data_IF_429463358800
#
_entry.id   IF_429463358800
#
_cell.length_a   1.000
_cell.length_b   1.000
_cell.length_c   1.000
_cell.angle_alpha   90.00
_cell.angle_beta   90.00
_cell.angle_gamma   90.00
#
_symmetry.space_group_name_H-M   'P 1'
#
loop_
_entity.id
_entity.type
_entity.pdbx_description
1 polymer ?
#
# COMPACT_ATOMS: atom_id res chain seq x y z
N UNK A 1 19.81 -13.24 -6.76
CA UNK A 1 19.93 -13.80 -5.82
C UNK A 1 20.59 -12.07 -4.52
N UNK A 2 19.80 -11.50 -4.60
CA UNK A 2 19.55 -10.10 -3.32
C UNK A 2 18.32 -10.41 -2.43
N UNK A 3 18.21 -11.46 -2.14
CA UNK A 3 17.78 -11.48 -0.80
C UNK A 3 17.58 -10.52 0.29
N UNK A 4 16.36 -9.61 0.71
CA UNK A 4 16.04 -9.79 2.24
C UNK A 4 16.59 -7.61 2.63
N UNK A 5 17.34 -7.34 1.65
CA UNK A 5 17.84 -6.00 2.01
C UNK A 5 16.87 -4.90 2.67
N UNK A 6 15.71 -4.95 1.95
CA UNK A 6 14.74 -3.38 2.42
C UNK A 6 14.23 -3.57 3.74
N UNK A 7 13.79 -4.60 4.39
CA UNK A 7 13.34 -4.50 5.73
C UNK A 7 14.26 -4.84 6.56
N UNK A 8 15.43 -5.66 6.44
CA UNK A 8 16.56 -5.29 6.84
C UNK A 8 17.01 -4.30 7.70
N UNK A 9 17.52 -3.38 6.40
CA UNK A 9 18.12 -2.61 6.54
C UNK A 9 17.13 -1.12 7.40
N UNK A 10 15.61 -1.32 7.11
CA UNK A 10 14.93 -0.57 7.66
C UNK A 10 14.66 -0.64 9.26
N UNK A 11 14.58 -2.16 9.48
CA UNK A 11 14.84 -2.73 10.83
C UNK A 11 16.56 -2.05 11.50
N UNK A 12 17.42 -2.43 10.90
CA UNK A 12 18.48 -2.27 11.05
C UNK A 12 18.90 -0.57 11.52
N UNK A 13 18.45 0.27 10.96
CA UNK A 13 17.67 1.69 11.33
C UNK A 13 17.30 1.94 12.18
N UNK A 14 16.05 1.16 12.68
CA UNK A 14 15.41 1.31 14.09
C UNK A 14 16.42 0.72 15.41
N UNK A 15 16.77 -0.05 14.63
CA UNK A 15 18.21 -0.89 15.70
C UNK A 15 19.22 0.09 16.44
N UNK A 16 19.35 0.96 15.08
CA UNK A 16 20.57 2.13 15.53
C UNK A 16 19.82 3.95 15.60
N UNK A 17 18.33 3.41 15.75
CA UNK A 17 17.40 4.86 16.10
C UNK A 17 18.40 5.06 17.45
N UNK A 18 18.80 6.31 17.35
CA UNK A 18 19.71 7.19 18.57
C UNK A 18 18.82 8.11 19.22
N UNK A 19 17.46 8.71 18.36
CA UNK A 19 16.49 9.74 18.76
C UNK A 19 15.39 9.55 18.52
N UNK A 20 14.39 10.14 18.90
CA UNK A 20 12.74 9.97 18.71
C UNK A 20 12.33 11.55 18.96
N UNK A 21 11.56 12.01 18.52
CA UNK A 21 10.33 13.16 18.51
C UNK A 21 8.76 12.93 18.80
N UNK A 22 8.75 13.29 20.14
CA UNK A 22 7.69 13.08 20.53
C UNK A 22 6.30 13.45 19.49
N UNK A 23 5.17 13.60 20.13
CA UNK A 23 4.05 13.93 19.30
C UNK A 23 3.89 16.26 19.74
N UNK A 24 4.65 16.14 20.80
CA UNK A 24 4.69 17.54 21.23
C UNK A 24 6.06 18.21 20.78
N UNK A 25 6.91 17.27 19.47
CA UNK A 25 8.17 18.30 19.27
C UNK A 25 9.11 18.13 20.26
N UNK A 26 9.31 17.29 21.16
CA UNK A 26 10.40 17.08 22.29
C UNK A 26 10.86 15.96 21.88
N UNK A 27 12.70 16.27 21.74
CA UNK A 27 13.63 14.46 21.34
C UNK A 27 13.95 14.14 22.82
N UNK A 28 13.86 12.84 22.74
CA UNK A 28 13.97 11.55 23.29
C UNK A 28 14.89 11.12 22.81
N UNK A 29 15.90 10.63 23.99
CA UNK A 29 17.33 9.58 23.12
C UNK A 29 17.71 8.76 24.41
N UNK A 30 16.74 8.76 25.50
CA UNK A 30 17.22 7.24 26.64
C UNK A 30 15.99 6.31 25.65
N UNK A 31 16.37 4.78 25.92
CA UNK A 31 15.75 3.88 25.30
C UNK A 31 14.27 3.67 25.86
N UNK A 32 14.01 4.05 26.97
CA UNK A 32 12.55 3.83 27.66
C UNK A 32 11.89 4.67 27.41
N UNK A 33 12.13 6.05 27.40
CA UNK A 33 11.27 7.52 26.39
C UNK A 33 11.41 7.12 25.12
N UNK A 34 12.14 6.76 24.06
CA UNK A 34 11.69 6.34 22.92
C UNK A 34 10.73 5.25 22.94
N UNK A 35 10.92 3.91 23.38
CA UNK A 35 9.67 2.95 23.36
C UNK A 35 8.76 3.46 24.15
N UNK A 36 8.33 4.44 25.09
CA UNK A 36 7.15 5.00 25.90
C UNK A 36 6.49 5.84 24.63
N UNK A 37 7.11 6.41 23.61
CA UNK A 37 6.69 7.31 22.50
C UNK A 37 6.59 6.38 21.32
N UNK A 38 7.10 5.19 20.91
CA UNK A 38 6.38 4.30 20.25
C UNK A 38 5.11 3.47 20.66
N UNK A 39 5.46 2.92 21.49
CA UNK A 39 3.64 2.42 22.09
C UNK A 39 2.86 3.47 22.54
N UNK A 40 3.15 4.61 22.86
CA UNK A 40 1.56 5.76 22.79
C UNK A 40 1.05 5.83 21.68
N UNK A 41 2.02 5.95 20.51
CA UNK A 41 1.62 6.56 19.26
C UNK A 41 1.19 5.22 18.36
N UNK A 42 1.50 3.61 18.48
CA UNK A 42 1.47 2.89 17.84
C UNK A 42 -0.43 2.39 18.86
N UNK A 43 -0.60 2.74 20.14
CA UNK A 43 -1.77 2.41 20.63
C UNK A 43 -3.15 3.52 20.35
N UNK A 44 -2.39 4.73 20.09
CA UNK A 44 -3.48 6.20 19.49
C UNK A 44 -3.51 5.20 18.05
N UNK A 45 -2.86 5.20 17.61
CA UNK A 45 -2.61 5.08 16.11
C UNK A 45 -3.63 3.71 15.74
N UNK A 46 -3.89 3.36 16.10
CA UNK A 46 -4.89 1.70 16.38
C UNK A 46 -5.94 1.53 16.92
N UNK A 47 -5.96 2.51 17.71
CA UNK A 47 -7.10 3.00 18.66
C UNK A 47 -8.42 3.13 18.01
N UNK A 48 -9.55 3.02 18.22
CA UNK A 48 -10.80 2.92 17.70
C UNK A 48 -11.12 4.79 17.98
N UNK A 49 -10.77 5.54 16.69
CA UNK A 49 -11.30 6.84 16.97
C UNK A 49 -12.98 6.91 16.27
N UNK A 50 -13.50 7.92 17.04
CA UNK A 50 -15.09 8.11 16.51
C UNK A 50 -14.77 8.85 15.03
N UNK A 51 -15.32 7.96 13.94
CA UNK A 51 -15.00 8.66 12.46
C UNK A 51 -16.08 10.30 13.04
N UNK A 52 -15.44 11.38 12.32
CA UNK A 52 -15.81 12.52 12.68
C UNK A 52 -16.34 13.05 11.08
N UNK A 53 -17.40 12.33 10.60
CA UNK A 53 -17.57 12.82 8.90
C UNK A 53 -17.52 13.77 8.89
N UNK A 54 -17.82 15.40 9.91
CA UNK A 54 -18.32 16.61 9.34
C UNK A 54 -16.46 16.82 8.57
N UNK A 55 -15.24 16.22 9.58
CA UNK A 55 -13.91 16.25 9.19
C UNK A 55 -13.63 15.94 7.70
N UNK A 56 -14.43 14.81 7.84
CA UNK A 56 -13.65 14.17 6.17
C UNK A 56 -14.64 14.67 5.17
N UNK A 57 -16.14 15.23 5.78
CA UNK A 57 -16.73 15.74 4.54
C UNK A 57 -16.16 17.21 4.43
N UNK A 58 -15.42 17.77 4.89
CA UNK A 58 -14.61 19.37 4.70
C UNK A 58 -13.20 18.80 4.07
N UNK A 59 -12.97 17.95 3.73
CA UNK A 59 -11.87 17.36 3.26
C UNK A 59 -12.27 16.79 2.05
N UNK A 60 -13.18 15.98 2.00
CA UNK A 60 -13.70 15.96 0.49
C UNK A 60 -14.34 16.94 -0.17
N UNK A 61 -14.67 18.12 0.47
CA UNK A 61 -15.35 19.22 -0.43
C UNK A 61 -14.02 20.18 -1.12
N UNK A 62 -12.73 20.41 -0.53
CA UNK A 62 -11.66 20.70 -1.38
C UNK A 62 -11.20 19.68 -2.54
N UNK A 63 -11.70 18.60 -2.65
CA UNK A 63 -11.57 17.74 -3.99
C UNK A 63 -12.75 18.59 -5.10
N UNK A 64 -11.95 19.75 -5.67
CA UNK A 64 -12.84 20.22 -6.41
C UNK A 64 -12.96 19.33 -8.15
N UNK A 65 -12.16 18.07 -8.10
CA UNK A 65 -11.68 17.35 -9.77
C UNK A 65 -12.54 15.96 -9.48
N UNK A 66 -13.38 15.79 -10.04
CA UNK A 66 -13.78 14.41 -10.76
C UNK A 66 -14.15 14.20 -11.94
N UNK A 67 -13.91 12.26 -11.88
CA UNK A 67 -13.47 11.92 -12.94
C UNK A 67 -14.68 12.57 -14.26
N UNK A 68 -14.75 12.62 -15.94
CA UNK A 68 -16.08 12.45 -16.75
C UNK A 68 -16.71 11.48 -16.42
N UNK A 69 -17.88 11.28 -17.05
CA UNK A 69 -18.84 10.09 -17.01
C UNK A 69 -18.23 8.73 -17.81
N UNK A 70 -17.80 9.99 -19.12
CA UNK A 70 -16.90 8.04 -19.63
C UNK A 70 -15.31 7.64 -19.15
N UNK A 71 -15.08 8.11 -17.74
CA UNK A 71 -14.39 7.54 -16.94
C UNK A 71 -14.62 7.15 -15.89
N UNK A 72 -15.40 7.52 -15.26
CA UNK A 72 -16.09 6.83 -14.26
C UNK A 72 -16.82 5.59 -14.63
N UNK A 73 -17.06 5.38 -15.72
CA UNK A 73 -17.56 4.30 -16.57
C UNK A 73 -16.65 3.08 -16.94
N UNK A 74 -15.24 3.53 -16.95
CA UNK A 74 -14.25 2.65 -17.73
C UNK A 74 -13.69 1.96 -16.15
N UNK A 75 -14.28 2.61 -15.03
CA UNK A 75 -14.11 2.13 -13.58
C UNK A 75 -14.67 0.95 -12.75
N UNK A 76 -15.74 1.24 -13.77
CA UNK A 76 -17.03 0.05 -13.21
C UNK A 76 -17.29 -1.28 -14.20
N UNK A 77 -16.07 -1.23 -15.17
CA UNK A 77 -15.93 -2.53 -16.44
C UNK A 77 -15.17 -3.28 -15.45
N UNK A 78 -15.16 -4.37 -16.20
CA UNK A 78 -14.39 -5.75 -15.63
C UNK A 78 -13.21 -5.63 -16.30
N UNK A 79 -12.29 -5.95 -15.43
CA UNK A 79 -11.09 -5.61 -15.79
C UNK A 79 -10.46 -6.45 -16.86
N UNK A 80 -9.93 -5.92 -17.88
CA UNK A 80 -9.16 -6.52 -19.43
C UNK A 80 -7.62 -7.43 -19.17
N UNK A 81 -7.77 -7.77 -20.56
CA UNK A 81 -6.19 -9.01 -19.83
C UNK A 81 -5.38 -7.88 -20.03
N UNK A 82 -5.85 -7.23 -21.20
CA UNK A 82 -4.50 -5.73 -21.46
C UNK A 82 -4.01 -5.07 -20.74
N UNK A 83 -5.25 -4.76 -19.43
CA UNK A 83 -4.94 -3.75 -18.40
C UNK A 83 -3.96 -4.25 -17.35
N UNK A 84 -4.29 -5.94 -17.42
CA UNK A 84 -3.34 -6.51 -16.25
C UNK A 84 -2.07 -6.55 -17.12
N UNK A 85 -1.94 -6.84 -17.84
CA UNK A 85 -0.32 -6.85 -18.71
C UNK A 85 0.45 -5.57 -18.74
N UNK A 86 -0.20 -4.36 -19.27
CA UNK A 86 0.10 -2.95 -19.38
C UNK A 86 0.49 -2.50 -18.07
N UNK A 87 -0.18 -2.97 -17.05
CA UNK A 87 -0.37 -2.45 -15.55
C UNK A 87 0.91 -3.16 -14.76
N UNK A 88 1.43 -4.30 -15.07
CA UNK A 88 2.24 -5.09 -15.14
C UNK A 88 3.72 -4.90 -15.23
N UNK A 89 3.79 -4.66 -16.46
CA UNK A 89 4.80 -4.47 -17.34
C UNK A 89 5.54 -3.53 -16.93
N UNK A 90 4.66 -2.38 -16.83
CA UNK A 90 5.18 -0.76 -16.08
C UNK A 90 5.43 -0.65 -14.62
N UNK A 91 5.61 -2.16 -13.75
CA UNK A 91 6.35 -2.00 -12.55
C UNK A 91 7.74 -1.58 -13.05
N UNK A 92 8.51 -0.95 -11.83
CA UNK A 92 9.73 -1.26 -11.68
C UNK A 92 10.78 -2.66 -11.80
N UNK A 93 11.71 -2.84 -12.40
CA UNK A 93 12.40 -3.89 -12.55
C UNK A 93 12.42 -4.82 -10.88
N UNK A 94 12.82 -6.12 -10.70
CA UNK A 94 12.57 -6.37 -9.26
C UNK A 94 11.53 -5.55 -7.83
N UNK A 95 10.54 -5.03 -8.59
CA UNK A 95 9.46 -4.91 -7.96
C UNK A 95 8.52 -6.30 -7.54
N UNK A 96 7.40 -6.86 -6.50
CA UNK A 96 6.68 -7.91 -6.94
C UNK A 96 5.68 -7.09 -7.08
N UNK A 97 4.78 -7.80 -7.64
CA UNK A 97 3.37 -7.26 -7.94
C UNK A 97 2.58 -7.56 -6.47
N UNK A 98 2.83 -9.18 -6.12
CA UNK A 98 1.85 -9.37 -5.31
C UNK A 98 2.43 -9.33 -3.83
N UNK A 99 1.79 -10.08 -3.08
CA UNK A 99 2.43 -10.55 -1.52
C UNK A 99 3.07 -11.86 -1.51
N UNK A 100 3.60 -12.57 -2.93
CA UNK A 100 3.82 -13.84 -3.29
C UNK A 100 5.04 -13.97 -3.15
N UNK A 101 6.05 -12.72 -3.57
CA UNK A 101 7.44 -12.60 -3.71
C UNK A 101 8.02 -12.74 -4.88
N UNK A 102 7.45 -12.84 -5.83
CA UNK A 102 7.63 -13.24 -7.68
C UNK A 102 8.28 -11.76 -7.97
N UNK A 103 9.39 -11.52 -8.49
CA UNK A 103 9.51 -10.06 -9.25
C UNK A 103 8.71 -10.64 -10.51
N UNK A 104 8.55 -9.41 -11.15
CA UNK A 104 7.60 -8.58 -12.21
C UNK A 104 8.51 -9.43 -13.53
N UNK A 105 9.34 -9.96 -13.22
CA UNK A 105 10.41 -10.74 -14.79
C UNK A 105 9.84 -12.10 -15.11
N UNK A 106 9.74 -12.67 -13.63
CA UNK A 106 8.99 -14.23 -13.39
C UNK A 106 7.53 -13.72 -14.13
N UNK A 107 7.08 -13.04 -13.73
CA UNK A 107 5.20 -12.67 -14.48
C UNK A 107 5.22 -12.33 -16.36
N UNK A 108 6.26 -11.54 -16.68
CA UNK A 108 6.51 -10.87 -17.56
C UNK A 108 7.62 -12.15 -18.67
N UNK A 109 8.09 -13.17 -18.15
CA UNK A 109 8.47 -14.67 -18.90
C UNK A 109 7.55 -15.36 -18.73
N UNK A 110 6.73 -15.71 -18.30
CA UNK A 110 5.51 -16.49 -18.09
C UNK A 110 4.30 -16.23 -18.72
N UNK A 111 3.90 -14.81 -18.73
CA UNK A 111 2.48 -14.25 -19.41
C UNK A 111 1.74 -14.50 -19.68
N UNK A 112 2.11 -15.41 -21.08
CA UNK A 112 1.13 -16.19 -21.87
C UNK A 112 0.57 -17.69 -21.18
N UNK A 113 1.20 -17.93 -20.23
CA UNK A 113 0.82 -19.19 -19.18
C UNK A 113 -0.04 -18.61 -18.25
N UNK A 114 0.32 -17.63 -17.21
CA UNK A 114 -0.08 -17.20 -16.35
C UNK A 114 -1.31 -15.99 -16.19
N UNK A 115 -1.19 -15.23 -16.96
CA UNK A 115 -1.94 -14.11 -17.72
C UNK A 115 -3.20 -14.37 -17.25
N UNK A 116 -4.12 -15.16 -18.03
CA UNK A 116 -5.33 -15.83 -18.36
C UNK A 116 -6.10 -16.49 -16.42
N UNK A 117 -5.29 -17.17 -16.23
CA UNK A 117 -5.38 -16.95 -14.58
C UNK A 117 -5.08 -16.22 -13.44
N UNK A 118 -4.47 -15.10 -13.56
CA UNK A 118 -4.40 -14.00 -13.06
C UNK A 118 -5.18 -13.23 -12.63
N UNK A 119 -5.88 -12.83 -14.45
CA UNK A 119 -6.73 -12.04 -14.72
C UNK A 119 -8.44 -12.53 -14.02
N UNK A 120 -8.85 -14.17 -14.15
CA UNK A 120 -9.23 -15.04 -13.39
C UNK A 120 -9.88 -14.18 -11.96
N UNK A 121 -8.68 -14.68 -11.03
CA UNK A 121 -8.69 -14.00 -9.71
C UNK A 121 -8.56 -12.99 -9.45
N UNK A 122 -7.95 -12.41 -10.35
CA UNK A 122 -8.17 -10.49 -9.76
C UNK A 122 -9.73 -9.90 -10.00
N UNK A 123 -10.61 -10.94 -11.16
CA UNK A 123 -12.27 -10.28 -11.08
C UNK A 123 -12.89 -11.02 -9.74
N UNK A 124 -12.19 -12.55 -9.71
CA UNK A 124 -12.84 -12.92 -8.45
C UNK A 124 -12.85 -12.03 -7.41
N UNK A 125 -11.73 -11.76 -7.02
CA UNK A 125 -11.32 -10.79 -5.57
C UNK A 125 -12.04 -9.41 -5.94
N UNK A 126 -12.44 -8.81 -7.13
CA UNK A 126 -13.10 -7.78 -7.29
C UNK A 126 -14.95 -8.22 -6.94
N UNK A 127 -14.96 -9.05 -7.48
CA UNK A 127 -16.63 -9.49 -6.99
C UNK A 127 -16.73 -9.61 -5.72
N UNK A 128 -15.50 -10.86 -4.95
CA UNK A 128 -15.86 -10.87 -3.22
C UNK A 128 -15.92 -9.47 -2.57
N UNK A 129 -14.95 -8.19 -3.28
CA UNK A 129 -14.83 -7.05 -2.31
C UNK A 129 -16.21 -6.00 -2.30
N UNK A 130 -16.99 -6.50 -3.54
CA UNK A 130 -18.31 -5.52 -3.83
C UNK A 130 -19.67 -6.29 -2.83
N UNK A 131 -19.30 -7.52 -1.96
CA UNK A 131 -20.10 -7.66 -1.00
C UNK A 131 -20.78 -7.55 0.49
#
# INVERSE_FOLDING_TARGET
MEEGEEWSAYFSRLKNMTRLRDGVGLEHRSKERMLEVVATFYLELYAAHLEEPEAMQQCLQELTWTLAEDEQQKLEEEWMLEEAERTLFNFRNGKTPQTDGLPKESYVAFWDQVGPDLLEVFQEQLQEGHA
#
